data_IF_599700243042
#
_entry.id   IF_599700243042
#
_cell.length_a   1.000
_cell.length_b   1.000
_cell.length_c   1.000
_cell.angle_alpha   90.00
_cell.angle_beta   90.00
_cell.angle_gamma   90.00
#
_symmetry.space_group_name_H-M   'P 1'
#
loop_
_entity.id
_entity.type
_entity.pdbx_description
1 polymer ?
#
# COMPACT_ATOMS: atom_id res chain seq x y z
N UNK A 1 4.47 -1.30 -18.53
CA UNK A 1 3.09 -0.43 -18.84
C UNK A 1 3.52 1.28 -18.62
N UNK A 2 3.26 1.82 -19.18
CA UNK A 2 3.43 3.21 -19.45
C UNK A 2 3.43 4.56 -18.58
N UNK A 3 3.71 4.28 -17.35
CA UNK A 3 4.08 4.51 -15.97
C UNK A 3 2.57 5.28 -15.41
N UNK A 4 2.74 6.21 -14.36
CA UNK A 4 1.78 6.76 -13.30
C UNK A 4 0.67 7.55 -14.41
N UNK A 5 1.49 8.59 -15.23
CA UNK A 5 0.94 8.94 -16.07
C UNK A 5 -0.68 8.68 -16.83
N UNK A 6 -0.20 8.00 -17.41
CA UNK A 6 -1.27 7.37 -17.92
C UNK A 6 -2.88 7.80 -17.64
N UNK A 7 -3.00 7.55 -16.69
CA UNK A 7 -4.51 8.23 -16.02
C UNK A 7 -4.82 9.68 -16.47
N UNK A 8 -3.63 10.46 -16.34
CA UNK A 8 -3.72 12.37 -16.70
C UNK A 8 -3.29 12.57 -18.35
N UNK A 9 -3.14 10.89 -19.29
CA UNK A 9 -3.28 11.68 -20.47
C UNK A 9 -4.77 10.64 -21.01
N UNK A 10 -4.72 9.34 -20.70
CA UNK A 10 -5.59 8.64 -21.25
C UNK A 10 -7.24 9.11 -20.80
N UNK A 11 -7.20 9.61 -19.61
CA UNK A 11 -9.14 9.99 -19.35
C UNK A 11 -9.44 11.59 -19.94
N UNK A 12 -8.43 12.10 -20.03
CA UNK A 12 -9.12 13.80 -20.42
C UNK A 12 -9.51 13.60 -21.96
N UNK A 13 -8.50 12.82 -22.65
CA UNK A 13 -8.76 12.28 -23.67
C UNK A 13 -9.87 11.76 -24.10
N UNK A 14 -10.86 11.15 -23.39
CA UNK A 14 -11.93 10.14 -23.62
C UNK A 14 -12.78 10.92 -23.01
N UNK A 15 -12.47 11.67 -22.03
CA UNK A 15 -13.78 13.02 -21.44
C UNK A 15 -13.93 13.96 -22.86
N UNK A 16 -12.61 14.06 -23.31
CA UNK A 16 -12.76 15.71 -24.88
C UNK A 16 -13.47 14.84 -25.55
N UNK A 17 -13.91 13.29 -25.75
CA UNK A 17 -14.76 12.71 -26.70
C UNK A 17 -16.57 13.26 -26.75
N UNK A 18 -16.64 13.34 -25.19
CA UNK A 18 -17.98 13.23 -24.44
C UNK A 18 -18.71 14.65 -24.93
N UNK A 19 -19.88 14.41 -24.82
CA UNK A 19 -21.02 15.29 -24.66
C UNK A 19 -20.88 16.21 -23.15
N UNK A 20 -20.19 17.26 -23.03
CA UNK A 20 -20.35 18.17 -21.38
C UNK A 20 -18.84 17.18 -20.72
N UNK A 21 -17.88 16.26 -21.62
CA UNK A 21 -17.20 15.90 -21.22
C UNK A 21 -16.15 16.59 -19.64
N UNK A 22 -16.67 18.00 -19.52
CA UNK A 22 -15.73 19.25 -18.39
C UNK A 22 -16.12 18.90 -17.53
N UNK A 23 -17.36 18.44 -17.20
CA UNK A 23 -18.73 18.29 -16.10
C UNK A 23 -18.52 16.78 -15.54
N UNK A 24 -18.20 15.93 -16.39
CA UNK A 24 -17.73 14.30 -15.91
C UNK A 24 -16.31 14.18 -15.59
N UNK A 25 -15.35 15.23 -16.37
CA UNK A 25 -13.83 14.94 -16.22
C UNK A 25 -13.57 15.69 -14.82
N UNK A 26 -14.14 17.02 -14.22
CA UNK A 26 -14.26 17.87 -13.19
C UNK A 26 -14.76 17.12 -12.30
N UNK A 27 -15.77 16.28 -12.24
CA UNK A 27 -16.44 15.40 -11.30
C UNK A 27 -15.63 13.70 -10.94
N UNK A 28 -14.85 13.44 -11.63
CA UNK A 28 -14.58 12.16 -11.79
C UNK A 28 -12.56 13.00 -10.78
N UNK A 29 -12.16 14.06 -11.09
CA UNK A 29 -10.90 13.90 -10.99
C UNK A 29 -10.95 14.87 -9.37
N UNK A 30 -12.36 14.96 -9.04
CA UNK A 30 -12.61 15.23 -7.61
C UNK A 30 -12.51 14.59 -6.69
N UNK A 31 -13.00 13.38 -7.14
CA UNK A 31 -13.89 12.06 -6.50
C UNK A 31 -12.45 11.56 -6.39
N UNK A 32 -11.59 12.00 -7.01
CA UNK A 32 -10.07 10.75 -7.23
C UNK A 32 -9.17 11.64 -6.42
N UNK A 33 -9.40 12.91 -6.30
CA UNK A 33 -8.77 13.52 -5.05
C UNK A 33 -9.27 13.35 -3.19
N UNK A 34 -10.10 13.02 -3.58
CA UNK A 34 -11.03 12.73 -1.74
C UNK A 34 -10.58 11.26 -2.24
N UNK A 35 -10.11 10.28 -2.82
CA UNK A 35 -9.96 8.57 -2.53
C UNK A 35 -8.19 9.03 -1.97
N UNK A 36 -7.64 9.70 -3.01
CA UNK A 36 -6.11 9.94 -2.64
C UNK A 36 -6.22 10.47 -1.38
N UNK A 37 -7.15 11.04 -1.17
CA UNK A 37 -6.86 11.61 0.82
C UNK A 37 -7.00 11.24 1.43
N UNK A 38 -7.92 10.16 1.35
CA UNK A 38 -8.45 8.95 2.35
C UNK A 38 -6.97 7.92 2.56
N UNK A 39 -6.91 7.40 1.07
CA UNK A 39 -5.59 6.72 1.27
C UNK A 39 -4.33 7.47 2.08
N UNK A 40 -4.26 8.40 1.58
CA UNK A 40 -3.25 9.12 2.44
C UNK A 40 -2.92 9.41 4.07
N UNK A 41 -4.23 9.42 4.46
CA UNK A 41 -4.44 9.43 5.64
C UNK A 41 -3.99 8.12 6.32
N UNK A 42 -4.54 6.74 5.46
CA UNK A 42 -4.65 5.30 6.50
C UNK A 42 -2.96 5.03 6.17
N UNK A 43 -2.35 5.77 5.04
CA UNK A 43 -1.15 5.35 4.73
C UNK A 43 0.18 5.82 5.59
N UNK A 44 -0.22 7.26 6.80
CA UNK A 44 0.87 7.97 7.50
C UNK A 44 0.68 7.54 8.73
N UNK A 45 -0.64 6.84 9.24
CA UNK A 45 -1.21 6.51 10.54
C UNK A 45 -0.44 5.11 11.28
N UNK A 46 -0.06 4.30 10.99
CA UNK A 46 0.94 3.60 11.28
C UNK A 46 1.95 4.17 11.54
N UNK A 47 3.15 4.51 10.60
CA UNK A 47 4.65 5.67 10.58
C UNK A 47 3.70 6.60 12.35
N UNK A 48 2.70 7.43 12.40
CA UNK A 48 2.36 8.35 13.77
C UNK A 48 2.22 7.15 14.73
N UNK A 49 1.27 6.15 14.51
CA UNK A 49 1.80 5.18 15.59
C UNK A 49 2.81 4.60 16.22
N UNK A 50 3.33 4.65 15.27
CA UNK A 50 4.98 3.83 15.43
C UNK A 50 5.89 5.27 16.72
N UNK A 51 5.85 6.57 15.93
CA UNK A 51 6.49 7.43 17.01
C UNK A 51 5.61 7.83 18.43
N UNK A 52 4.61 7.58 18.05
CA UNK A 52 3.79 8.22 19.37
C UNK A 52 3.94 6.81 20.12
N UNK A 53 4.28 5.61 20.31
CA UNK A 53 4.67 4.42 20.78
C UNK A 53 6.11 4.94 21.14
N UNK A 54 6.98 5.32 20.96
CA UNK A 54 8.32 5.94 20.98
C UNK A 54 8.04 7.08 22.30
N UNK A 55 6.99 7.59 22.51
CA UNK A 55 6.92 8.97 23.35
C UNK A 55 6.61 10.23 22.75
N UNK A 56 6.62 10.04 21.15
CA UNK A 56 6.66 11.69 20.68
C UNK A 56 4.90 12.00 20.44
N UNK A 57 4.75 13.35 20.71
CA UNK A 57 3.49 13.22 20.63
C UNK A 57 2.78 13.92 19.38
N UNK A 58 1.27 13.29 19.53
CA UNK A 58 0.95 12.41 17.90
C UNK A 58 0.83 14.24 16.85
N UNK A 59 0.81 15.06 17.32
CA UNK A 59 0.59 15.97 17.09
C UNK A 59 1.95 16.38 16.20
N UNK A 60 3.49 16.24 16.93
CA UNK A 60 4.55 16.66 16.54
C UNK A 60 4.76 15.50 15.19
N UNK A 61 4.31 13.86 15.76
CA UNK A 61 4.53 13.09 14.74
C UNK A 61 4.01 12.92 13.36
N UNK A 62 2.80 13.43 13.37
CA UNK A 62 1.73 14.07 12.44
C UNK A 62 2.57 15.23 11.49
N UNK A 63 3.13 16.06 12.00
CA UNK A 63 3.37 17.37 11.29
C UNK A 63 5.04 16.87 10.38
N UNK A 64 5.82 16.14 11.41
CA UNK A 64 7.04 16.04 11.16
C UNK A 64 7.36 14.68 9.79
N UNK A 65 5.94 13.88 9.97
CA UNK A 65 6.12 12.61 9.09
C UNK A 65 5.30 13.39 7.21
N UNK A 66 4.26 14.21 8.06
CA UNK A 66 3.62 15.02 6.60
C UNK A 66 4.96 16.09 5.82
N UNK A 67 5.56 16.60 6.82
CA UNK A 67 6.84 17.44 6.35
C UNK A 67 7.82 16.58 5.27
N UNK A 68 8.19 15.23 5.59
CA UNK A 68 8.71 14.87 5.51
C UNK A 68 8.27 13.64 4.15
N UNK A 69 6.95 13.51 4.21
CA UNK A 69 6.59 12.57 2.93
C UNK A 69 6.27 14.35 1.94
N UNK A 70 5.98 15.25 2.21
CA UNK A 70 5.76 16.59 1.25
C UNK A 70 7.71 17.26 0.49
N UNK A 71 8.14 16.72 0.94
CA UNK A 71 9.81 16.81 0.67
C UNK A 71 9.85 16.10 -0.26
N UNK A 72 9.81 14.68 0.63
CA UNK A 72 10.10 13.44 -0.71
C UNK A 72 9.63 13.46 -2.08
N UNK A 73 7.49 14.23 -1.83
CA UNK A 73 7.03 14.58 -3.31
C UNK A 73 7.70 15.56 -3.73
N UNK A 74 8.12 16.76 -3.30
CA UNK A 74 9.10 17.62 -4.00
C UNK A 74 10.29 16.92 -4.84
N UNK A 75 11.40 16.46 -4.13
CA UNK A 75 11.98 15.53 -4.48
C UNK A 75 11.94 14.30 -5.91
N UNK A 76 10.70 13.99 -5.51
CA UNK A 76 10.13 13.40 -6.87
C UNK A 76 10.08 14.10 -8.18
N UNK A 77 9.26 15.07 -7.96
CA UNK A 77 8.96 15.94 -9.43
C UNK A 77 10.24 16.35 -9.80
N UNK A 78 10.99 16.89 -8.90
CA UNK A 78 12.61 17.13 -9.88
C UNK A 78 13.38 16.23 -10.22
N UNK A 79 13.26 14.91 -10.20
CA UNK A 79 14.01 13.49 -10.55
C UNK A 79 13.10 12.54 -10.51
N UNK A 80 12.75 12.26 -11.83
CA UNK A 80 12.05 10.60 -12.04
C UNK A 80 12.86 9.44 -11.32
N UNK A 81 14.55 9.70 -11.69
CA UNK A 81 14.77 8.66 -10.91
C UNK A 81 14.72 8.35 -9.34
N UNK A 82 14.55 9.28 -8.36
CA UNK A 82 13.85 9.42 -7.06
C UNK A 82 12.92 9.04 -6.87
N UNK A 83 11.85 9.15 -7.92
CA UNK A 83 10.66 8.46 -7.96
C UNK A 83 10.71 7.10 -8.33
N UNK A 84 11.63 6.56 -8.88
CA UNK A 84 11.57 4.93 -9.91
C UNK A 84 12.35 4.12 -8.73
N UNK A 85 13.38 5.20 -8.00
CA UNK A 85 13.67 4.24 -7.11
C UNK A 85 13.19 4.06 -5.45
N UNK A 86 12.53 4.54 -5.05
CA UNK A 86 11.47 5.20 -3.93
C UNK A 86 10.18 4.17 -4.53
N UNK A 87 9.66 3.92 -5.20
CA UNK A 87 8.79 2.85 -5.78
C UNK A 87 9.31 1.66 -5.96
N UNK A 88 10.63 1.55 -6.43
CA UNK A 88 11.43 -0.03 -6.26
C UNK A 88 11.65 -0.71 -5.09
N UNK A 89 11.86 0.67 -4.49
CA UNK A 89 12.26 -0.30 -2.75
C UNK A 89 11.17 -0.21 -2.04
N UNK A 90 10.21 0.55 -2.51
CA UNK A 90 8.47 0.20 -1.31
C UNK A 90 7.79 -1.01 -2.63
N UNK A 91 7.21 -0.75 -3.21
CA UNK A 91 6.51 -1.81 -4.15
C UNK A 91 7.02 -3.04 -4.17
N UNK A 92 8.71 -2.79 -4.63
CA UNK A 92 9.37 -4.41 -5.00
C UNK A 92 10.03 -5.25 -3.70
N UNK A 93 10.24 -4.11 -3.33
CA UNK A 93 10.72 -4.91 -1.55
C UNK A 93 10.32 -4.95 -0.33
N UNK A 94 9.81 -3.35 0.18
CA UNK A 94 9.17 -3.30 1.58
C UNK A 94 7.94 -4.88 1.54
N UNK A 95 7.26 -3.84 0.36
CA UNK A 95 5.65 -4.77 0.75
C UNK A 95 5.55 -6.13 0.34
N UNK A 96 6.61 -7.18 -0.55
CA UNK A 96 6.87 -8.48 -0.26
C UNK A 96 7.48 -8.87 0.71
N UNK A 97 8.54 -8.24 1.67
CA UNK A 97 8.99 -8.44 2.63
C UNK A 97 8.09 -8.60 3.97
N UNK A 98 7.59 -7.27 4.00
CA UNK A 98 6.58 -6.91 5.23
C UNK A 98 5.76 -7.86 4.91
N UNK A 99 5.04 -8.21 3.71
CA UNK A 99 3.76 -9.55 3.55
C UNK A 99 4.15 -11.08 4.06
N UNK A 100 5.56 -11.39 3.52
CA UNK A 100 6.18 -12.41 3.98
C UNK A 100 6.69 -12.66 5.43
N UNK A 101 7.00 -11.74 5.82
CA UNK A 101 7.19 -11.55 7.63
C UNK A 101 6.13 -11.90 8.52
N UNK A 102 5.14 -10.96 7.80
CA UNK A 102 3.83 -10.95 8.76
C UNK A 102 2.70 -13.07 8.18
N UNK A 103 2.95 -13.28 7.12
CA UNK A 103 2.44 -14.34 6.88
C UNK A 103 3.21 -15.39 7.62
N UNK A 104 4.89 -15.29 7.69
CA UNK A 104 5.72 -16.24 8.68
C UNK A 104 5.39 -16.10 10.36
N UNK A 105 5.05 -15.25 10.61
CA UNK A 105 4.80 -14.81 12.09
C UNK A 105 3.20 -15.33 12.65
N UNK A 106 2.31 -15.27 11.87
CA UNK A 106 1.46 -15.22 12.03
C UNK A 106 1.04 -16.51 11.63
N UNK A 107 1.36 -17.16 10.70
CA UNK A 107 1.25 -18.92 10.06
C UNK A 107 1.85 -19.92 10.97
N UNK A 108 3.36 -19.28 11.56
CA UNK A 108 4.24 -20.40 12.58
C UNK A 108 4.71 -19.41 13.77
N UNK A 109 4.67 -18.64 13.93
CA UNK A 109 4.87 -17.57 15.35
C UNK A 109 4.37 -17.72 16.14
N UNK A 110 2.81 -17.54 16.05
CA UNK A 110 1.85 -17.06 16.88
C UNK A 110 1.25 -17.93 17.45
N UNK A 111 1.11 -19.48 16.96
CA UNK A 111 0.17 -20.50 17.33
C UNK A 111 -1.29 -20.30 16.75
N UNK A 112 -1.49 -20.99 16.50
CA UNK A 112 -2.95 -21.47 16.01
C UNK A 112 -4.57 -21.02 16.65
N UNK A 113 -4.21 -21.79 17.97
CA UNK A 113 -5.22 -21.01 18.85
C UNK A 113 -4.94 -19.85 19.19
N UNK A 114 -4.40 -18.76 19.04
CA UNK A 114 -3.92 -17.65 19.28
C UNK A 114 -4.71 -16.47 18.55
N UNK A 115 -4.35 -16.75 17.17
CA UNK A 115 -5.18 -16.82 16.50
C UNK A 115 -6.62 -16.78 16.03
N UNK A 116 -7.07 -17.98 16.67
CA UNK A 116 -8.76 -18.32 16.34
C UNK A 116 -9.24 -17.57 17.27
N UNK A 117 -8.68 -17.14 18.46
CA UNK A 117 -9.45 -16.39 19.64
C UNK A 117 -9.04 -14.94 19.01
N UNK A 118 -8.42 -14.42 17.97
CA UNK A 118 -8.65 -13.24 17.37
C UNK A 118 -9.52 -12.95 16.03
N UNK A 119 -9.65 -14.29 15.45
CA UNK A 119 -10.58 -14.44 14.44
C UNK A 119 -11.64 -15.40 14.55
N UNK A 120 -12.38 -14.85 15.77
CA UNK A 120 -13.68 -15.92 16.34
C UNK A 120 -14.79 -15.30 15.21
N UNK A 121 -14.91 -14.69 14.58
CA UNK A 121 -16.88 -14.73 13.85
C UNK A 121 -16.73 -15.55 12.33
N UNK A 122 -15.37 -16.52 12.19
CA UNK A 122 -15.63 -17.19 10.96
C UNK A 122 -16.04 -19.07 10.74
N UNK A 123 -16.42 -19.51 10.66
CA UNK A 123 -17.09 -20.74 10.56
C UNK A 123 -15.24 -21.34 10.45
N UNK A 124 -15.18 -22.70 11.26
CA UNK A 124 -14.28 -23.45 11.39
C UNK A 124 -13.52 -23.65 10.67
N UNK A 125 -14.75 -24.18 9.56
CA UNK A 125 -13.52 -24.45 8.03
C UNK A 125 -13.18 -23.75 7.48
N UNK A 126 -13.90 -22.56 7.15
CA UNK A 126 -13.38 -21.76 6.54
C UNK A 126 -11.93 -21.10 7.23
N UNK A 127 -11.73 -20.86 8.21
CA UNK A 127 -10.55 -20.48 9.69
C UNK A 127 -9.30 -21.38 8.89
N UNK A 128 -9.56 -22.64 8.85
CA UNK A 128 -8.79 -24.13 8.93
C UNK A 128 -8.34 -23.52 7.62
N UNK A 129 -9.15 -23.56 6.48
CA UNK A 129 -8.51 -23.45 4.82
C UNK A 129 -7.82 -21.81 4.70
N UNK A 130 -8.16 -21.28 5.58
CA UNK A 130 -7.34 -19.78 5.82
C UNK A 130 -6.44 -19.76 6.37
N UNK A 131 -5.94 -20.10 6.99
CA UNK A 131 -4.82 -20.83 8.52
C UNK A 131 -4.00 -21.24 7.07
N UNK A 132 -4.16 -22.50 6.84
CA UNK A 132 -3.73 -23.30 5.52
C UNK A 132 -3.00 -22.34 4.54
N UNK A 133 -4.02 -21.86 3.62
CA UNK A 133 -3.48 -20.96 2.95
C UNK A 133 -3.02 -19.31 3.23
N UNK A 134 -2.53 -18.89 4.67
CA UNK A 134 -1.85 -18.04 5.30
C UNK A 134 -0.34 -18.89 5.36
N UNK A 135 -0.35 -20.27 6.05
CA UNK A 135 0.80 -20.79 6.28
C UNK A 135 1.86 -21.47 5.28
N UNK A 136 0.91 -21.28 4.03
CA UNK A 136 1.57 -22.15 3.05
C UNK A 136 1.53 -21.56 1.13
N UNK A 137 0.32 -21.32 1.12
CA UNK A 137 0.47 -20.44 0.06
C UNK A 137 0.88 -19.12 -0.26
N UNK A 138 0.40 -18.53 1.23
CA UNK A 138 1.06 -16.85 1.07
C UNK A 138 2.77 -16.89 1.29
N UNK A 139 3.17 -17.36 1.84
CA UNK A 139 4.62 -17.64 1.59
C UNK A 139 5.35 -17.97 0.71
N UNK A 140 4.77 -19.39 0.16
CA UNK A 140 5.56 -19.30 -1.26
C UNK A 140 4.98 -18.81 -2.40
N UNK A 141 4.24 -17.79 -2.43
CA UNK A 141 2.98 -16.75 -3.76
C UNK A 141 4.38 -15.69 -2.83
N UNK A 142 3.82 -15.47 -2.45
CA UNK A 142 4.97 -14.03 -1.69
C UNK A 142 6.69 -13.81 -2.43
N UNK A 143 6.99 -15.26 -2.22
CA UNK A 143 8.59 -15.37 -2.59
C UNK A 143 9.03 -15.29 -3.55
N UNK A 144 7.55 -16.13 -4.74
CA UNK A 144 7.62 -16.24 -6.33
C UNK A 144 7.37 -15.18 -6.56
N UNK A 145 6.69 -14.18 -6.37
CA UNK A 145 6.55 -12.39 -6.46
C UNK A 145 7.65 -11.76 -5.92
N UNK A 146 8.69 -11.74 -4.97
CA UNK A 146 9.59 -11.17 -4.85
C UNK A 146 11.10 -11.61 -5.45
N UNK A 147 10.83 -13.06 -6.09
CA UNK A 147 11.98 -13.35 -6.92
C UNK A 147 11.87 -13.01 -8.42
N UNK A 148 10.70 -12.51 -8.76
CA UNK A 148 9.94 -12.20 -10.55
C UNK A 148 10.31 -10.71 -10.16
N UNK A 149 10.33 -10.15 -9.50
CA UNK A 149 10.55 -8.42 -8.93
C UNK A 149 12.06 -8.14 -9.07
N UNK A 150 12.95 -9.14 -8.58
CA UNK A 150 14.39 -9.02 -8.84
C UNK A 150 14.77 -9.52 -10.00
N UNK A 151 13.76 -9.93 -11.52
CA UNK A 151 14.68 -10.97 -12.19
C UNK A 151 15.41 -12.17 -12.19
N UNK A 152 15.66 -12.64 -10.80
CA UNK A 152 15.90 -14.32 -10.64
C UNK A 152 15.13 -15.15 -11.32
N UNK A 153 13.92 -15.31 -11.68
CA UNK A 153 13.02 -15.83 -12.70
C UNK A 153 12.39 -15.15 -13.74
#
# INVERSE_FOLDING_TARGET
GSGPGLLFETLPIAFGGMWNGAIFGSAFFFLVAIAALSSSISLIEPGVAWLERLGIKRKLATIALGLLCWVGGAACIYSGKVFDSLDYITANIMLPLGGLFIALFVGWSMGYTRVRKQVNDIPELLFNLWFIVLRFIAPVGVIIVFLNSLNLI
#
